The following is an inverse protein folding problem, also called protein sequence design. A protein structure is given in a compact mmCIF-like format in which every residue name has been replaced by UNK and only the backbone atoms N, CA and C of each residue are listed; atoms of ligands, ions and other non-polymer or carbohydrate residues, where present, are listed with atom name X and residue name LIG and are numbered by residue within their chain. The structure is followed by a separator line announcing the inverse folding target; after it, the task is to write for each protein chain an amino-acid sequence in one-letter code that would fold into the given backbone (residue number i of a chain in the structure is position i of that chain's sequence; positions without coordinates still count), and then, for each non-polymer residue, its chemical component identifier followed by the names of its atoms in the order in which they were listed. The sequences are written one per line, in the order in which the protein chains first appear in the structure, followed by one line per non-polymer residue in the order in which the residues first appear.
data_IF_300245167949
#
_entry.id   IF_300245167949
#
_cell.length_a   1.000
_cell.length_b   1.000
_cell.length_c   1.000
_cell.angle_alpha   90.00
_cell.angle_beta   90.00
_cell.angle_gamma   90.00
#
_symmetry.space_group_name_H-M   'P 1'
#
loop_
_entity.id
_entity.type
_entity.pdbx_description
1 polymer ?
#
# COMPACT_ATOMS: atom_id res chain seq x y z
N UNK A 1 -25.82 -3.17 5.05
CA UNK A 1 -26.33 -2.78 3.48
C UNK A 1 -25.51 -3.86 2.78
N UNK A 2 -26.55 -4.10 2.61
CA UNK A 2 -25.67 -5.75 1.23
C UNK A 2 -25.38 -5.20 -0.13
N UNK A 3 -24.37 -4.90 -0.62
CA UNK A 3 -24.27 -4.62 -1.60
C UNK A 3 -24.94 -5.45 -2.87
N UNK A 4 -26.01 -5.23 -3.51
CA UNK A 4 -26.56 -5.81 -4.75
C UNK A 4 -25.76 -5.80 -6.05
N UNK A 5 -24.84 -6.76 -5.89
CA UNK A 5 -24.67 -6.89 -7.44
C UNK A 5 -25.46 -7.21 -8.78
N UNK A 6 -25.67 -6.20 -9.72
CA UNK A 6 -26.41 -6.21 -10.80
C UNK A 6 -26.15 -7.64 -11.28
N UNK A 7 -27.33 -8.79 -11.83
CA UNK A 7 -27.47 -9.92 -12.87
C UNK A 7 -26.60 -9.56 -14.26
N UNK A 8 -25.31 -10.24 -14.55
CA UNK A 8 -24.56 -10.04 -15.82
C UNK A 8 -23.83 -8.84 -15.30
N UNK A 9 -23.24 -8.33 -14.20
CA UNK A 9 -22.22 -7.58 -14.22
C UNK A 9 -21.13 -8.58 -14.08
N UNK A 10 -20.21 -8.54 -15.12
CA UNK A 10 -18.91 -9.22 -14.98
C UNK A 10 -17.94 -9.10 -14.21
N UNK A 11 -17.59 -9.85 -12.56
CA UNK A 11 -15.97 -9.25 -11.80
C UNK A 11 -15.15 -8.55 -12.95
N UNK A 12 -14.99 -7.01 -12.35
CA UNK A 12 -14.12 -5.84 -13.13
C UNK A 12 -12.66 -6.66 -13.17
N UNK A 13 -12.12 -6.83 -14.30
CA UNK A 13 -10.51 -7.92 -14.04
C UNK A 13 -9.46 -6.57 -13.22
N UNK A 14 -9.27 -6.69 -12.30
CA UNK A 14 -8.61 -5.25 -11.60
C UNK A 14 -6.98 -5.73 -11.76
N UNK A 15 -6.43 -6.40 -12.50
CA UNK A 15 -5.38 -6.79 -12.97
C UNK A 15 -4.57 -5.36 -14.03
N UNK A 16 -6.03 -5.08 -14.98
CA UNK A 16 -5.85 -3.92 -16.00
C UNK A 16 -5.72 -2.50 -15.57
N UNK A 17 -5.90 -2.25 -14.23
CA UNK A 17 -5.40 -1.09 -13.56
C UNK A 17 -4.59 -1.12 -12.87
N UNK A 18 -3.75 -2.35 -12.62
CA UNK A 18 -2.13 -2.48 -12.06
C UNK A 18 -1.47 -1.61 -13.03
N UNK A 19 -0.59 -0.50 -12.30
CA UNK A 19 0.48 0.30 -12.91
C UNK A 19 1.59 -0.01 -12.07
N UNK A 20 2.94 -0.51 -12.09
CA UNK A 20 4.18 -0.63 -11.70
C UNK A 20 4.23 0.88 -10.89
N UNK A 21 5.30 0.72 -9.78
CA UNK A 21 5.63 1.93 -9.63
C UNK A 21 6.90 2.24 -10.31
N UNK A 22 7.09 3.56 -10.81
CA UNK A 22 7.83 4.33 -11.61
C UNK A 22 7.66 5.89 -11.40
N UNK A 23 9.12 5.96 -11.53
CA UNK A 23 9.07 7.78 -11.08
C UNK A 23 8.04 8.71 -11.93
N UNK A 24 7.13 8.34 -12.50
CA UNK A 24 6.19 9.23 -12.79
C UNK A 24 4.49 8.41 -12.18
N UNK A 25 5.04 7.63 -11.33
CA UNK A 25 3.98 6.77 -10.61
C UNK A 25 3.56 8.55 -8.97
N UNK A 26 2.16 8.10 -9.15
CA UNK A 26 1.43 9.48 -8.37
C UNK A 26 1.86 9.29 -6.89
N UNK A 27 2.28 7.78 -6.53
CA UNK A 27 3.09 7.69 -5.21
C UNK A 27 4.54 8.14 -5.25
N UNK A 28 5.23 8.44 -6.38
CA UNK A 28 6.58 8.76 -6.82
C UNK A 28 6.47 10.37 -6.60
N UNK A 29 5.73 10.56 -7.07
CA UNK A 29 5.02 12.80 -7.48
C UNK A 29 4.75 13.06 -5.73
N UNK A 30 4.13 12.12 -5.21
CA UNK A 30 3.26 12.34 -3.43
C UNK A 30 4.88 12.57 -2.58
N UNK A 31 6.19 11.65 -2.88
CA UNK A 31 6.98 11.12 -1.97
C UNK A 31 8.12 12.29 -2.80
N UNK A 32 8.06 12.44 -3.75
CA UNK A 32 8.94 13.60 -3.97
C UNK A 32 8.49 15.31 -3.66
N UNK A 33 7.69 15.36 -3.44
CA UNK A 33 6.50 16.55 -2.78
C UNK A 33 6.47 16.87 -1.29
N UNK A 34 6.70 15.80 -0.62
CA UNK A 34 7.23 15.55 0.75
C UNK A 34 6.52 14.58 1.34
N UNK A 35 5.57 13.81 0.92
CA UNK A 35 4.67 12.92 1.63
C UNK A 35 5.87 11.78 1.89
N UNK A 36 5.12 10.91 3.15
CA UNK A 36 5.99 9.94 3.49
C UNK A 36 5.54 8.46 2.98
N UNK A 37 6.51 7.87 2.32
CA UNK A 37 6.04 6.86 1.80
C UNK A 37 4.84 5.32 2.03
N UNK A 38 4.72 5.65 2.94
CA UNK A 38 3.46 4.80 3.73
C UNK A 38 2.20 5.65 3.53
N UNK A 39 2.30 7.02 3.80
CA UNK A 39 0.98 7.79 3.75
C UNK A 39 0.84 8.15 2.01
N UNK A 40 1.78 8.06 1.19
CA UNK A 40 1.64 8.22 -0.09
C UNK A 40 0.99 7.12 -0.82
N UNK A 41 0.90 5.92 -0.05
CA UNK A 41 0.12 4.87 -0.33
C UNK A 41 -1.06 4.73 -0.02
N UNK A 42 -1.36 5.37 1.42
CA UNK A 42 -2.36 5.00 2.06
C UNK A 42 -3.45 6.22 1.27
N UNK A 43 -2.71 7.69 0.64
CA UNK A 43 -4.10 8.24 -0.03
C UNK A 43 -3.91 7.82 -1.62
N UNK A 44 -3.23 7.00 -1.99
CA UNK A 44 -3.91 7.00 -3.27
C UNK A 44 -4.42 5.65 -3.67
N UNK A 45 -4.82 5.01 -2.70
CA UNK A 45 -5.72 4.24 -2.33
C UNK A 45 -7.28 4.10 -1.57
N UNK A 46 -7.01 5.32 -0.75
CA UNK A 46 -8.02 5.77 -0.11
C UNK A 46 -8.28 4.91 1.13
N UNK A 47 -7.32 4.06 1.73
CA UNK A 47 -7.19 2.99 2.51
C UNK A 47 -6.85 3.74 4.05
N UNK A 48 -8.33 3.77 5.15
CA UNK A 48 -8.28 4.79 6.42
C UNK A 48 -7.09 3.04 6.97
N UNK A 49 -6.06 3.27 8.40
CA UNK A 49 -5.82 2.86 9.40
C UNK A 49 -6.90 1.85 9.22
N UNK A 50 -7.63 1.65 9.56
CA UNK A 50 -9.13 0.94 9.95
C UNK A 50 -9.12 -0.03 8.91
N UNK A 51 -8.82 0.11 7.52
CA UNK A 51 -9.09 -0.72 6.71
C UNK A 51 -7.90 -1.64 6.51
N UNK A 52 -6.68 -1.12 7.27
CA UNK A 52 -5.45 -1.35 6.62
C UNK A 52 -4.99 -2.58 7.59
N UNK A 53 -5.67 -2.21 9.11
CA UNK A 53 -5.43 -3.41 9.97
C UNK A 53 -6.12 -5.32 9.55
N UNK A 54 -7.31 -4.48 9.16
CA UNK A 54 -8.34 -5.69 8.74
C UNK A 54 -7.98 -6.27 7.79
N UNK A 55 -7.41 -5.66 6.50
CA UNK A 55 -7.03 -5.96 5.35
C UNK A 55 -5.64 -7.14 5.82
N UNK A 56 -4.20 -6.65 6.23
CA UNK A 56 -2.74 -6.30 6.60
C UNK A 56 -2.72 -7.58 7.90
N UNK A 57 -3.77 -7.38 8.53
CA UNK A 57 -3.33 -7.97 10.10
C UNK A 57 -2.48 -7.32 10.96
N UNK A 58 -1.87 -6.12 10.53
CA UNK A 58 -0.77 -5.36 10.89
C UNK A 58 -1.37 -4.35 12.20
N UNK A 59 -0.66 -4.34 12.80
CA UNK A 59 -1.31 -3.85 14.27
C UNK A 59 -1.28 -2.44 14.57
N UNK A 60 -2.69 -1.15 14.91
CA UNK A 60 -2.76 -0.56 14.79
C UNK A 60 -1.52 0.70 15.13
N UNK A 61 -0.63 0.23 16.13
CA UNK A 61 0.47 0.80 16.73
C UNK A 61 1.41 0.89 15.73
N UNK A 62 1.53 -0.30 15.05
CA UNK A 62 2.77 -1.03 14.15
C UNK A 62 2.53 0.35 12.79
N UNK A 63 0.96 0.24 12.46
CA UNK A 63 0.85 1.33 10.93
C UNK A 63 1.59 2.29 11.55
N UNK A 64 1.09 3.01 13.03
CA UNK A 64 1.70 4.35 13.42
C UNK A 64 3.30 4.69 13.05
N UNK A 65 3.76 3.35 13.75
CA UNK A 65 5.39 2.90 13.17
C UNK A 65 5.76 3.73 12.33
N UNK A 66 5.21 2.90 11.10
CA UNK A 66 5.49 3.09 9.71
C UNK A 66 5.47 4.01 9.05
N UNK A 67 3.88 4.75 9.36
CA UNK A 67 3.57 6.58 9.52
C UNK A 67 4.90 7.12 9.62
N UNK A 68 5.20 6.76 11.08
CA UNK A 68 6.50 7.89 11.60
C UNK A 68 8.06 7.07 11.41
N UNK A 69 7.87 6.55 10.15
CA UNK A 69 9.07 6.21 9.64
C UNK A 69 10.23 4.95 10.42
N UNK A 70 9.50 3.96 10.89
CA UNK A 70 10.13 3.00 11.17
C UNK A 70 10.63 2.05 10.22
N UNK A 71 11.51 1.25 10.52
CA UNK A 71 12.06 0.14 9.52
C UNK A 71 10.56 -0.61 9.22
N UNK A 72 10.65 -1.71 8.45
CA UNK A 72 9.42 -2.45 7.77
C UNK A 72 10.31 -3.82 7.45
N UNK A 73 8.98 -4.71 7.86
CA UNK A 73 9.52 -6.13 8.04
C UNK A 73 9.21 -6.55 6.30
N UNK A 74 9.91 -7.47 5.60
CA UNK A 74 9.55 -8.32 4.80
C UNK A 74 8.19 -8.41 4.43
N UNK A 75 7.64 -9.30 5.80
CA UNK A 75 6.28 -9.77 5.76
C UNK A 75 4.96 -8.62 5.48
N UNK A 76 5.19 -7.19 6.19
CA UNK A 76 4.53 -6.32 6.04
C UNK A 76 4.22 -5.52 4.80
N UNK A 77 5.84 -5.42 4.34
CA UNK A 77 5.74 -5.03 2.93
C UNK A 77 4.51 -5.69 2.03
N UNK A 78 4.64 -7.23 1.59
CA UNK A 78 4.13 -8.24 0.94
C UNK A 78 2.52 -8.02 1.87
N UNK A 79 1.84 -7.84 2.89
CA UNK A 79 0.48 -7.55 3.31
C UNK A 79 0.10 -6.57 2.91
N UNK A 80 0.89 -5.82 2.81
CA UNK A 80 0.58 -4.04 2.07
C UNK A 80 -0.17 -3.87 0.53
N UNK A 81 1.52 -5.11 -0.46
CA UNK A 81 1.13 -5.15 -1.59
C UNK A 81 0.06 -5.96 -1.80
N UNK A 82 -0.28 -7.14 -0.96
CA UNK A 82 -1.26 -7.55 -1.22
C UNK A 82 -3.11 -6.60 -1.10
N UNK A 83 -2.82 -6.01 0.11
CA UNK A 83 -3.43 -5.19 0.36
C UNK A 83 -4.40 -4.02 -0.99
N UNK A 84 -3.21 -3.62 -1.05
CA UNK A 84 -3.20 -2.54 -2.69
C UNK A 84 -3.51 -3.15 -3.45
N UNK A 85 -3.25 -4.53 -4.00
CA UNK A 85 -2.93 -4.75 -5.37
C UNK A 85 -2.09 -4.37 -5.84
N UNK A 86 -0.87 -4.37 -5.61
CA UNK A 86 0.53 -4.37 -6.05
C UNK A 86 1.67 -5.14 -6.17
N UNK A 87 2.89 -5.05 -6.46
CA UNK A 87 3.74 -5.83 -6.49
C UNK A 87 4.74 -5.47 -5.18
N UNK A 88 5.24 -6.58 -4.04
CA UNK A 88 6.32 -6.02 -3.01
C UNK A 88 7.36 -5.47 -3.66
N UNK A 89 7.87 -5.58 -4.47
CA UNK A 89 8.91 -4.41 -5.42
C UNK A 89 8.70 -3.32 -5.36
N UNK A 90 7.37 -2.57 -5.47
CA UNK A 90 6.78 -1.44 -6.20
C UNK A 90 7.08 -0.72 -4.54
N UNK A 91 6.53 -1.38 -3.61
CA UNK A 91 6.36 -0.42 -2.48
C UNK A 91 8.25 -0.42 -1.84
N UNK A 92 8.56 -1.86 -2.09
CA UNK A 92 10.36 -1.76 -1.53
C UNK A 92 11.03 -0.42 -2.48
N UNK A 93 10.57 -0.49 -3.86
CA UNK A 93 11.30 0.53 -4.67
C UNK A 93 10.50 2.19 -4.49
N UNK A 94 10.18 2.26 -3.38
CA UNK A 94 9.40 3.48 -2.73
C UNK A 94 9.80 3.72 -1.75
N UNK A 95 10.41 3.20 -1.10
CA UNK A 95 11.04 3.37 0.50
C UNK A 95 12.55 4.60 0.03
N UNK A 96 12.54 5.58 0.94
CA UNK A 96 12.92 6.83 1.20
C UNK A 96 14.71 5.90 1.47
N UNK A 97 14.69 5.35 2.06
CA UNK A 97 16.07 4.22 2.46
C UNK A 97 15.93 2.95 2.47
N UNK A 98 16.59 2.08 1.45
CA UNK A 98 17.04 0.76 1.40
C UNK A 98 17.64 0.21 2.83
N UNK A 99 17.67 0.48 3.89
CA UNK A 99 18.05 0.37 4.88
C UNK A 99 16.74 0.15 5.81
N UNK A 100 16.07 0.49 5.71
CA UNK A 100 14.16 0.48 6.23
C UNK A 100 14.27 -0.84 5.89
N UNK A 101 13.88 -1.62 5.12
CA UNK A 101 13.78 -2.71 5.12
C UNK A 101 14.59 -3.86 5.94
N UNK A 102 13.86 -4.52 6.72
CA UNK A 102 14.39 -5.91 7.80
C UNK A 102 13.86 -6.96 6.93
N UNK A 103 14.44 -7.99 7.02
CA UNK A 103 13.78 -9.64 6.62
C UNK A 103 13.16 -10.26 8.20
N UNK A 104 12.06 -10.51 8.16
CA UNK A 104 11.22 -10.49 8.83
C UNK A 104 9.54 -10.99 8.71
#
# INVERSE_FOLDING_TARGET
MASRRRKGERPIDKSQFYRPYDSSHAVAHAIRTGSRWFLAWQFQYGFSDARLVKQTSIAPDRLRQLDHGAPVLSAEIEALAAAYGVQPSDIIASLPDPALLLEG
#
